data_IF_079967741571
#
_entry.id   IF_079967741571
#
_cell.length_a   1.000
_cell.length_b   1.000
_cell.length_c   1.000
_cell.angle_alpha   90.00
_cell.angle_beta   90.00
_cell.angle_gamma   90.00
#
_symmetry.space_group_name_H-M   'P 1'
#
loop_
_entity.id
_entity.type
_entity.pdbx_description
1 polymer ?
#
# COMPACT_ATOMS: atom_id res chain seq x y z
N UNK A 1 12.04 70.15 46.87
CA UNK A 1 11.69 69.41 45.30
C UNK A 1 12.11 68.02 45.26
N UNK A 2 11.24 67.27 45.01
CA UNK A 2 11.15 65.91 44.66
C UNK A 2 11.34 64.82 45.94
N UNK A 3 9.85 64.45 46.13
CA UNK A 3 8.87 63.63 45.70
C UNK A 3 9.36 62.06 44.90
N UNK A 4 9.42 61.46 45.45
CA UNK A 4 9.29 60.01 44.60
C UNK A 4 10.04 58.82 45.56
N UNK A 5 9.56 58.47 46.80
CA UNK A 5 9.77 57.11 47.20
C UNK A 5 9.13 56.56 47.96
N UNK A 6 7.74 56.79 48.14
CA UNK A 6 7.03 55.95 49.10
C UNK A 6 5.68 55.24 48.46
N UNK A 7 6.19 54.14 47.87
CA UNK A 7 5.32 53.17 47.47
C UNK A 7 5.55 51.39 47.55
N UNK A 8 7.38 50.81 48.11
CA UNK A 8 8.07 49.75 47.55
C UNK A 8 7.55 49.10 49.11
N UNK A 9 7.56 49.72 50.49
CA UNK A 9 8.14 48.79 51.13
C UNK A 9 6.87 48.12 52.46
N UNK A 10 5.17 48.20 51.63
CA UNK A 10 3.81 47.77 52.09
C UNK A 10 3.62 46.73 51.31
N UNK A 11 3.76 46.32 50.26
CA UNK A 11 3.63 45.29 49.22
C UNK A 11 4.79 43.96 49.79
N UNK A 12 5.40 44.09 50.43
CA UNK A 12 6.00 42.78 50.10
C UNK A 12 5.63 41.42 51.72
N UNK A 13 5.03 42.01 52.61
CA UNK A 13 4.39 41.27 53.77
C UNK A 13 2.82 40.37 52.90
N UNK A 14 2.26 40.63 52.05
CA UNK A 14 0.73 40.00 51.92
C UNK A 14 0.79 38.74 50.88
N UNK A 15 2.33 38.65 49.65
CA UNK A 15 2.35 37.77 48.88
C UNK A 15 2.54 36.79 49.40
N UNK A 16 3.45 36.62 50.76
CA UNK A 16 3.71 35.37 51.22
C UNK A 16 2.19 34.01 52.03
N UNK A 17 1.63 34.82 51.93
CA UNK A 17 0.19 34.29 52.76
C UNK A 17 -0.98 33.14 51.46
N UNK A 18 -0.89 33.71 50.53
CA UNK A 18 -1.69 33.64 49.65
C UNK A 18 -0.99 32.18 48.64
N UNK A 19 0.08 31.88 48.94
CA UNK A 19 0.74 30.55 48.22
C UNK A 19 0.86 29.41 49.00
N UNK A 20 -0.30 29.27 50.18
CA UNK A 20 -0.18 28.23 50.72
C UNK A 20 -1.66 27.03 50.68
N UNK A 21 -2.16 28.10 50.26
CA UNK A 21 -3.93 27.59 49.76
C UNK A 21 -4.07 27.16 49.21
N UNK A 22 -3.19 27.25 47.57
CA UNK A 22 -3.64 26.87 46.31
C UNK A 22 -2.61 25.50 46.28
N UNK A 23 -2.87 24.50 46.38
CA UNK A 23 -2.29 23.27 46.21
C UNK A 23 -1.20 23.48 45.08
N UNK A 24 0.27 23.33 44.74
CA UNK A 24 1.11 23.32 44.19
C UNK A 24 1.89 22.01 44.27
N UNK A 25 0.95 21.21 43.98
CA UNK A 25 1.39 19.36 43.63
C UNK A 25 2.23 19.64 42.57
N UNK A 26 3.32 19.27 42.57
CA UNK A 26 4.84 19.27 41.73
C UNK A 26 3.95 18.05 40.75
N UNK A 27 3.99 18.49 39.53
CA UNK A 27 3.52 17.55 38.41
C UNK A 27 3.93 18.14 37.48
N UNK A 28 4.70 17.63 36.35
CA UNK A 28 5.29 17.76 35.07
C UNK A 28 4.29 18.81 34.27
N UNK A 29 4.30 19.94 33.84
CA UNK A 29 4.01 20.64 32.64
C UNK A 29 4.37 20.18 31.26
N UNK A 30 3.00 18.78 31.41
CA UNK A 30 3.08 18.32 29.70
C UNK A 30 1.94 19.46 29.70
N UNK A 31 2.25 19.59 28.48
CA UNK A 31 1.26 20.63 27.62
C UNK A 31 0.27 19.89 27.65
N UNK A 32 -0.96 19.42 27.69
CA UNK A 32 -1.89 19.39 27.82
C UNK A 32 -3.10 19.92 26.61
N UNK A 33 -2.53 20.43 25.46
CA UNK A 33 -3.04 20.50 24.15
C UNK A 33 -3.53 19.20 23.98
N UNK A 34 -4.75 18.89 24.16
CA UNK A 34 -5.50 17.85 23.49
C UNK A 34 -6.19 18.25 22.23
N UNK A 35 -4.89 18.24 20.98
CA UNK A 35 -5.38 18.20 19.74
C UNK A 35 -6.42 16.90 20.13
N UNK A 36 -7.62 17.16 19.93
CA UNK A 36 -8.93 16.28 18.85
C UNK A 36 -8.13 16.31 17.76
N UNK A 37 -7.25 14.80 17.40
CA UNK A 37 -7.23 13.90 16.48
C UNK A 37 -8.65 14.05 15.91
N UNK A 38 -8.87 14.71 15.11
CA UNK A 38 -10.30 14.56 14.29
C UNK A 38 -9.86 12.94 13.63
N UNK A 39 -10.62 11.95 13.92
CA UNK A 39 -10.87 10.96 13.20
C UNK A 39 -10.53 11.03 11.77
N UNK A 40 -9.90 11.12 11.09
CA UNK A 40 -9.38 11.78 9.60
C UNK A 40 -10.33 10.76 9.18
N UNK A 41 -11.73 11.08 8.70
CA UNK A 41 -12.78 10.00 7.51
C UNK A 41 -11.96 9.40 6.80
N UNK A 42 -11.02 8.22 6.76
CA UNK A 42 -10.61 7.41 5.67
C UNK A 42 -11.85 7.46 4.24
N UNK A 43 -11.42 8.07 3.11
CA UNK A 43 -11.92 8.12 2.27
C UNK A 43 -11.78 6.82 1.60
N UNK A 44 -12.84 6.13 1.28
CA UNK A 44 -12.80 4.86 0.53
C UNK A 44 -12.05 4.98 -0.93
N UNK A 45 -10.75 4.35 -1.40
CA UNK A 45 -10.19 4.21 -2.36
C UNK A 45 -10.78 3.11 -3.72
N UNK A 46 -10.18 3.44 -4.94
CA UNK A 46 -10.23 1.62 -5.61
C UNK A 46 -9.53 0.80 -4.82
N UNK A 47 -10.56 -0.33 -5.14
CA UNK A 47 -9.63 -1.58 -4.34
C UNK A 47 -10.08 -2.77 -5.48
N UNK A 48 -9.49 -3.74 -5.25
CA UNK A 48 -9.64 -5.04 -6.18
C UNK A 48 -8.53 -4.91 -7.31
N UNK A 49 -9.44 -5.82 -8.35
CA UNK A 49 -10.81 -6.89 -8.40
C UNK A 49 -9.98 -8.01 -7.44
N UNK A 50 -10.69 -8.54 -6.63
CA UNK A 50 -10.73 -9.74 -6.04
C UNK A 50 -11.48 -10.91 -6.58
N UNK A 51 -10.94 -11.63 -7.08
CA UNK A 51 -11.69 -12.80 -7.96
C UNK A 51 -11.99 -14.31 -6.86
N UNK A 52 -12.64 -14.31 -6.54
CA UNK A 52 -13.13 -15.68 -5.33
C UNK A 52 -14.12 -16.87 -6.19
N UNK A 53 -12.93 -17.94 -6.01
CA UNK A 53 -13.75 -19.22 -6.90
C UNK A 53 -14.98 -19.82 -6.02
N UNK A 54 -16.00 -20.39 -6.41
CA UNK A 54 -16.99 -20.95 -5.67
C UNK A 54 -16.86 -22.53 -6.39
N UNK A 55 -17.07 -23.12 -4.76
CA UNK A 55 -17.34 -24.91 -4.88
C UNK A 55 -17.76 -25.32 -5.86
N UNK A 56 -19.24 -24.30 -6.42
CA UNK A 56 -19.86 -24.96 -7.64
C UNK A 56 -19.23 -24.39 -8.58
N UNK A 57 -18.22 -23.81 -9.34
CA UNK A 57 -17.84 -23.62 -10.24
C UNK A 57 -17.68 -22.28 -10.73
N UNK A 58 -19.18 -21.32 -9.85
CA UNK A 58 -18.88 -20.21 -9.94
C UNK A 58 -17.71 -19.28 -10.13
N UNK A 59 -17.61 -18.15 -10.23
CA UNK A 59 -16.51 -17.34 -10.26
C UNK A 59 -17.38 -15.61 -9.54
N UNK A 60 -16.97 -15.52 -8.41
CA UNK A 60 -17.37 -13.99 -8.04
C UNK A 60 -16.09 -12.67 -8.28
N UNK A 61 -16.43 -11.78 -9.06
CA UNK A 61 -15.64 -10.68 -8.76
C UNK A 61 -16.21 -9.43 -8.30
N UNK A 62 -15.05 -8.91 -7.20
CA UNK A 62 -15.30 -7.60 -6.35
C UNK A 62 -14.44 -6.87 -6.87
N UNK A 63 -14.79 -5.40 -6.76
CA UNK A 63 -14.12 -4.41 -7.22
C UNK A 63 -14.61 -2.97 -6.14
N UNK A 64 -14.03 -1.77 -5.71
CA UNK A 64 -14.11 -0.59 -4.98
C UNK A 64 -13.83 0.11 -6.55
N UNK A 65 -14.60 0.91 -6.99
CA UNK A 65 -14.36 1.74 -7.91
C UNK A 65 -13.79 3.23 -7.63
N UNK A 66 -13.25 3.83 -7.80
CA UNK A 66 -12.50 5.58 -8.01
C UNK A 66 -13.37 6.12 -6.82
N UNK A 67 -14.90 6.14 -7.34
CA UNK A 67 -15.62 6.52 -6.64
C UNK A 67 -16.12 6.24 -5.20
N UNK A 68 -15.84 4.44 -4.54
CA UNK A 68 -15.97 4.13 -3.63
C UNK A 68 -17.24 3.19 -3.60
N UNK A 69 -17.45 3.07 -5.08
CA UNK A 69 -18.34 2.27 -5.13
C UNK A 69 -18.32 0.61 -5.48
N UNK A 70 -19.18 -0.22 -4.72
CA UNK A 70 -18.69 -1.48 -4.73
C UNK A 70 -19.31 -2.00 -6.09
N UNK A 71 -18.42 -2.64 -6.52
CA UNK A 71 -18.61 -3.46 -8.08
C UNK A 71 -19.00 -5.51 -7.28
N UNK A 72 -19.71 -5.84 -7.60
CA UNK A 72 -20.13 -7.56 -6.82
C UNK A 72 -20.57 -7.67 -8.42
N UNK A 73 -19.83 -8.90 -9.31
CA UNK A 73 -20.55 -9.64 -10.19
C UNK A 73 -20.04 -11.04 -9.98
N UNK A 74 -21.48 -12.09 -10.20
CA UNK A 74 -21.12 -13.86 -10.05
C UNK A 74 -21.54 -14.06 -11.28
N UNK A 75 -20.29 -14.64 -11.82
CA UNK A 75 -20.20 -15.53 -13.17
C UNK A 75 -20.42 -17.12 -13.22
N UNK A 76 -21.73 -17.54 -13.88
CA UNK A 76 -21.96 -19.03 -13.48
C UNK A 76 -20.45 -19.59 -14.65
N UNK A 77 -20.34 -18.94 -15.48
CA UNK A 77 -18.89 -19.23 -16.23
C UNK A 77 -18.64 -17.87 -17.06
N UNK A 78 -16.89 -17.93 -16.39
CA UNK A 78 -16.42 -16.90 -17.33
C UNK A 78 -16.24 -16.56 -18.72
N UNK A 79 -16.32 -15.56 -19.23
CA UNK A 79 -16.36 -15.32 -20.79
C UNK A 79 -15.38 -16.01 -21.19
N UNK A 80 -14.87 -16.37 -22.09
CA UNK A 80 -13.31 -17.47 -22.85
C UNK A 80 -12.91 -15.70 -23.35
N UNK A 81 -12.90 -14.83 -23.37
CA UNK A 81 -12.28 -13.01 -23.33
C UNK A 81 -12.51 -12.49 -22.32
N UNK A 82 -12.80 -12.85 -20.94
CA UNK A 82 -12.54 -12.31 -19.92
C UNK A 82 -11.52 -11.38 -19.68
N UNK A 83 -11.41 -10.07 -19.30
CA UNK A 83 -10.46 -9.32 -18.99
C UNK A 83 -10.38 -8.98 -17.48
N UNK A 84 -9.61 -8.99 -16.73
CA UNK A 84 -10.11 -7.98 -15.25
C UNK A 84 -9.32 -6.53 -15.24
N UNK A 85 -10.04 -5.53 -15.76
CA UNK A 85 -9.52 -4.06 -15.18
C UNK A 85 -8.85 -3.99 -13.98
N UNK A 86 -7.36 -3.17 -14.08
CA UNK A 86 -6.58 -2.99 -12.81
C UNK A 86 -6.76 -1.87 -12.67
N UNK A 87 -6.57 -0.88 -11.48
CA UNK A 87 -5.78 0.43 -11.35
C UNK A 87 -5.61 0.58 -10.04
N UNK A 88 -4.46 1.58 -9.83
CA UNK A 88 -4.33 2.41 -8.55
C UNK A 88 -5.77 2.64 -7.84
N UNK A 89 -5.43 3.27 -6.69
CA UNK A 89 -6.05 3.01 -5.05
C UNK A 89 -6.32 4.89 -5.62
N UNK A 90 -6.19 5.13 -6.84
CA UNK A 90 -6.28 6.45 -7.27
C UNK A 90 -6.71 6.85 -8.84
N UNK A 91 -7.42 5.53 -8.83
CA UNK A 91 -7.55 5.15 -10.56
C UNK A 91 -6.97 5.79 -11.72
N UNK A 92 -4.85 5.51 -11.03
CA UNK A 92 -3.82 5.68 -12.58
C UNK A 92 -3.48 4.14 -12.62
N UNK A 93 -2.79 4.26 -13.29
CA UNK A 93 -1.76 3.46 -14.09
C UNK A 93 -2.52 1.73 -14.71
N UNK A 94 -3.63 2.04 -15.13
CA UNK A 94 -4.69 1.31 -16.08
C UNK A 94 -4.06 0.15 -16.25
N UNK A 95 -4.13 -1.51 -16.39
CA UNK A 95 -3.47 -2.29 -17.26
C UNK A 95 -4.92 -3.09 -16.76
N UNK A 96 -4.76 -4.45 -17.64
CA UNK A 96 -5.92 -5.30 -18.18
C UNK A 96 -4.62 -6.92 -17.59
N UNK A 97 -6.11 -7.73 -17.20
CA UNK A 97 -5.06 -8.87 -17.14
C UNK A 97 -6.07 -10.02 -17.60
N UNK A 98 -5.78 -10.62 -18.07
CA UNK A 98 -6.40 -12.28 -18.19
C UNK A 98 -6.05 -13.42 -17.13
N UNK A 99 -6.89 -14.00 -16.84
CA UNK A 99 -6.76 -14.97 -15.83
C UNK A 99 -5.86 -16.27 -16.57
N UNK A 100 -4.90 -17.03 -16.07
CA UNK A 100 -4.26 -18.15 -16.44
C UNK A 100 -4.35 -19.18 -15.46
N UNK A 101 -4.10 -20.43 -15.65
CA UNK A 101 -3.83 -21.54 -14.36
C UNK A 101 -3.10 -21.04 -13.80
N UNK A 102 -2.73 -21.10 -12.54
CA UNK A 102 -1.59 -20.78 -11.16
C UNK A 102 -1.32 -22.18 -11.30
N UNK A 103 0.27 -22.35 -11.22
CA UNK A 103 1.06 -23.26 -11.29
C UNK A 103 2.27 -23.33 -9.82
N UNK A 104 2.52 -24.86 -9.71
CA UNK A 104 4.25 -24.47 -8.54
C UNK A 104 5.06 -24.18 -9.63
N UNK A 105 5.80 -23.20 -8.98
CA UNK A 105 7.24 -22.55 -9.91
C UNK A 105 8.01 -24.20 -9.96
N UNK A 106 8.57 -24.57 -10.90
CA UNK A 106 9.54 -25.36 -11.11
C UNK A 106 10.82 -24.63 -9.92
N UNK A 107 11.63 -26.10 -9.62
CA UNK A 107 12.61 -25.91 -8.25
C UNK A 107 13.94 -25.38 -8.96
N UNK A 108 14.25 -25.83 -10.89
CA UNK A 108 15.28 -25.25 -10.97
C UNK A 108 15.48 -24.86 -12.62
N UNK A 109 15.63 -23.87 -12.94
CA UNK A 109 15.84 -23.23 -14.02
C UNK A 109 16.79 -22.96 -14.79
N UNK A 110 16.99 -22.49 -16.12
CA UNK A 110 18.16 -22.16 -16.97
C UNK A 110 18.73 -20.69 -16.47
N UNK A 111 19.54 -21.08 -16.09
CA UNK A 111 20.57 -19.59 -15.62
C UNK A 111 20.14 -18.80 -16.84
N UNK A 112 19.68 -17.49 -16.73
CA UNK A 112 19.00 -16.39 -17.95
C UNK A 112 20.12 -15.70 -17.73
N UNK A 113 20.39 -14.30 -18.83
CA UNK A 113 21.84 -13.48 -19.30
C UNK A 113 21.23 -12.54 -18.15
N UNK A 114 19.93 -12.21 -17.88
CA UNK A 114 19.75 -10.83 -17.09
C UNK A 114 18.79 -11.63 -15.95
N UNK A 115 19.02 -11.15 -14.78
CA UNK A 115 18.13 -11.52 -13.61
C UNK A 115 17.85 -9.68 -13.20
N UNK A 116 16.82 -9.20 -12.75
CA UNK A 116 16.14 -7.90 -12.00
C UNK A 116 15.69 -8.72 -10.89
N UNK A 117 15.76 -8.53 -9.54
CA UNK A 117 15.64 -8.79 -8.37
C UNK A 117 15.07 -7.53 -7.39
N UNK A 118 14.01 -7.70 -7.17
CA UNK A 118 13.26 -6.76 -5.89
C UNK A 118 12.69 -7.53 -4.94
N UNK A 119 12.23 -6.34 -3.61
CA UNK A 119 11.75 -6.99 -2.71
C UNK A 119 10.91 -5.65 -1.80
N UNK A 120 10.31 -6.07 -1.01
CA UNK A 120 9.30 -5.10 -0.01
C UNK A 120 8.81 -3.99 -0.85
N UNK A 121 7.23 -4.26 -1.90
CA UNK A 121 7.07 -3.40 -2.44
C UNK A 121 5.72 -2.30 -1.60
N UNK A 122 5.28 -3.52 -0.31
CA UNK A 122 4.76 -2.81 0.53
C UNK A 122 3.78 -1.51 0.37
N UNK A 123 2.86 -2.13 -0.65
CA UNK A 123 1.43 -1.26 -1.08
C UNK A 123 1.95 -0.59 -2.00
N UNK A 124 3.07 -0.09 -2.70
CA UNK A 124 3.19 0.79 -3.39
C UNK A 124 3.72 0.81 -4.93
N UNK A 125 2.49 0.80 -5.62
CA UNK A 125 2.70 0.19 -6.93
C UNK A 125 3.61 1.25 -7.99
N UNK A 126 3.41 2.34 -7.87
CA UNK A 126 3.52 3.61 -8.34
C UNK A 126 5.09 3.30 -8.48
N UNK A 127 5.86 2.79 -7.25
CA UNK A 127 7.47 2.50 -6.87
C UNK A 127 7.73 1.72 -7.87
N UNK A 128 6.81 0.41 -7.65
CA UNK A 128 6.97 -0.84 -8.53
C UNK A 128 6.83 -1.11 -10.15
N UNK A 129 6.16 0.16 -10.75
CA UNK A 129 6.38 0.66 -11.82
C UNK A 129 7.17 1.43 -12.58
N UNK A 130 7.86 2.27 -11.22
CA UNK A 130 8.77 3.19 -11.83
C UNK A 130 10.37 2.11 -11.88
N UNK A 131 10.25 1.20 -11.17
CA UNK A 131 11.51 0.51 -10.62
C UNK A 131 11.76 -0.26 -12.35
N UNK A 132 10.38 -1.10 -12.56
CA UNK A 132 10.45 -1.88 -13.82
C UNK A 132 10.43 -1.16 -14.95
N UNK A 133 10.00 -0.25 -15.12
CA UNK A 133 10.29 0.83 -16.56
C UNK A 133 11.58 1.40 -16.60
N UNK A 134 12.42 1.51 -15.49
CA UNK A 134 13.26 2.30 -15.24
C UNK A 134 14.25 1.19 -15.93
N UNK A 135 13.95 0.34 -15.54
CA UNK A 135 15.31 -0.79 -15.83
C UNK A 135 14.66 -1.84 -17.00
N UNK A 136 13.90 -1.49 -17.96
CA UNK A 136 13.10 -1.98 -19.24
C UNK A 136 12.65 -3.58 -18.72
N UNK A 137 11.97 -4.10 -17.70
CA UNK A 137 11.52 -5.10 -17.27
C UNK A 137 10.04 -5.03 -17.87
N UNK A 138 9.49 -3.83 -17.88
CA UNK A 138 7.66 -3.62 -18.69
C UNK A 138 8.07 -2.29 -19.12
N UNK A 139 7.12 -2.10 -20.59
CA UNK A 139 7.34 -1.57 -21.71
C UNK A 139 6.31 -0.20 -20.77
N UNK A 140 5.73 0.72 -21.94
CA UNK A 140 4.65 2.17 -21.09
C UNK A 140 3.67 1.78 -21.57
N UNK A 141 3.24 0.34 -21.63
CA UNK A 141 1.75 -0.13 -21.06
C UNK A 141 1.97 -1.07 -20.14
N UNK A 142 2.70 -0.92 -19.55
CA UNK A 142 2.93 -2.31 -18.63
C UNK A 142 2.69 -3.95 -19.31
N UNK A 143 3.09 -3.82 -20.16
CA UNK A 143 3.68 -5.35 -20.56
C UNK A 143 5.08 -5.89 -20.59
N UNK A 144 5.25 -6.98 -20.20
CA UNK A 144 6.62 -7.47 -20.12
C UNK A 144 7.29 -7.22 -20.90
N UNK A 145 8.54 -7.08 -21.11
CA UNK A 145 9.82 -6.29 -21.89
C UNK A 145 11.30 -6.99 -21.61
N UNK A 146 11.66 -7.61 -20.55
CA UNK A 146 12.49 -8.76 -20.73
C UNK A 146 13.19 -9.07 -20.95
N UNK A 147 12.29 -10.16 -22.00
CA UNK A 147 12.91 -11.14 -23.01
C UNK A 147 12.70 -12.22 -22.11
N UNK A 148 13.93 -13.27 -22.63
CA UNK A 148 14.21 -14.48 -21.84
C UNK A 148 14.56 -14.26 -20.59
N UNK A 149 14.72 -13.42 -20.05
CA UNK A 149 15.32 -12.81 -18.47
C UNK A 149 14.19 -13.54 -17.43
N UNK A 150 14.81 -13.26 -16.01
CA UNK A 150 14.11 -13.36 -15.31
C UNK A 150 13.88 -12.48 -13.85
N UNK A 151 13.05 -11.75 -13.87
CA UNK A 151 12.26 -11.19 -12.30
C UNK A 151 12.02 -12.05 -11.65
N UNK A 152 12.62 -11.33 -10.17
CA UNK A 152 12.42 -12.00 -8.81
C UNK A 152 12.24 -11.23 -7.57
N UNK A 153 11.33 -11.22 -7.10
CA UNK A 153 10.16 -10.78 -6.17
C UNK A 153 10.46 -11.43 -4.91
N UNK A 154 11.13 -10.76 -3.73
CA UNK A 154 11.83 -11.78 -2.47
C UNK A 154 10.44 -11.16 -1.62
N UNK A 155 9.29 -11.35 -1.62
CA UNK A 155 8.14 -11.16 -1.39
C UNK A 155 7.67 -9.13 -0.47
N UNK A 156 7.64 -9.42 0.72
CA UNK A 156 6.86 -8.41 1.56
C UNK A 156 5.81 -7.03 0.85
N UNK A 157 5.30 -7.58 -0.16
CA UNK A 157 3.83 -6.83 -0.98
C UNK A 157 3.29 -6.27 0.00
N UNK A 158 2.63 -6.80 0.84
CA UNK A 158 1.74 -6.33 2.20
C UNK A 158 2.18 -5.32 3.34
N UNK A 159 1.29 -4.81 3.46
CA UNK A 159 1.58 -3.48 4.66
C UNK A 159 1.69 -1.96 4.10
N UNK A 160 1.01 -1.48 4.83
CA UNK A 160 1.77 0.09 4.38
C UNK A 160 1.24 1.10 3.12
N UNK A 161 1.15 0.55 2.19
CA UNK A 161 1.03 1.16 0.98
C UNK A 161 -0.82 0.55 0.74
N UNK A 162 -1.35 1.15 -0.47
CA UNK A 162 -2.54 1.10 -1.03
C UNK A 162 -3.39 -0.28 -1.66
N UNK A 163 -1.77 -0.16 -2.84
CA UNK A 163 -2.01 -1.13 -4.14
C UNK A 163 -1.46 -2.17 -4.17
N UNK A 164 -2.11 -3.19 -2.68
CA UNK A 164 -1.48 -4.48 -2.84
C UNK A 164 -2.04 -5.39 -3.62
N UNK A 165 -3.58 -5.62 -4.08
CA UNK A 165 -3.92 -6.32 -4.88
C UNK A 165 -3.11 -5.83 -6.30
N UNK A 166 -3.32 -4.78 -6.99
CA UNK A 166 -2.45 -4.30 -8.14
C UNK A 166 -1.18 -4.89 -8.22
N UNK A 167 -0.54 -4.72 -7.11
CA UNK A 167 1.11 -5.41 -7.43
C UNK A 167 0.83 -6.85 -7.40
N UNK A 168 0.19 -7.61 -6.88
CA UNK A 168 -0.23 -9.13 -7.27
C UNK A 168 -0.88 -9.44 -8.67
N UNK A 169 -1.75 -8.68 -9.32
CA UNK A 169 -2.29 -8.32 -10.46
C UNK A 169 -1.00 -8.15 -11.32
N UNK A 170 0.00 -7.30 -11.25
CA UNK A 170 0.83 -7.01 -11.96
C UNK A 170 1.98 -7.97 -12.29
N UNK A 171 2.18 -9.01 -10.84
CA UNK A 171 2.95 -9.99 -11.04
C UNK A 171 2.59 -11.11 -11.80
N UNK A 172 0.73 -11.48 -11.33
CA UNK A 172 0.47 -12.24 -12.31
C UNK A 172 -0.08 -12.34 -13.29
N UNK A 173 -0.18 -11.03 -14.11
CA UNK A 173 -0.02 -10.42 -15.67
C UNK A 173 1.47 -10.97 -16.31
N UNK A 174 2.75 -10.54 -15.33
CA UNK A 174 3.34 -10.81 -15.67
C UNK A 174 4.56 -11.91 -15.63
N UNK A 175 3.80 -13.06 -15.04
CA UNK A 175 3.74 -14.48 -15.21
C UNK A 175 4.35 -14.99 -16.59
N UNK A 176 2.99 -14.41 -16.70
CA UNK A 176 1.86 -15.70 -18.14
C UNK A 176 3.15 -14.64 -19.44
N UNK A 177 3.04 -13.31 -19.38
CA UNK A 177 3.66 -12.83 -20.53
C UNK A 177 5.23 -12.95 -20.24
N UNK A 178 5.91 -13.50 -19.31
CA UNK A 178 7.10 -13.54 -19.30
C UNK A 178 7.11 -15.34 -20.07
N UNK A 179 6.45 -16.15 -19.68
CA UNK A 179 6.60 -17.42 -20.18
C UNK A 179 6.76 -17.40 -21.18
N UNK A 180 5.50 -16.56 -21.79
CA UNK A 180 5.07 -16.78 -23.86
C UNK A 180 6.38 -16.02 -24.21
N UNK A 181 7.15 -14.84 -23.74
CA UNK A 181 8.51 -14.99 -24.25
C UNK A 181 9.87 -15.40 -23.43
N UNK A 182 9.28 -16.72 -22.97
CA UNK A 182 10.72 -17.76 -22.98
C UNK A 182 11.16 -17.06 -21.69
N UNK A 183 10.82 -15.64 -20.73
CA UNK A 183 11.69 -15.60 -19.73
C UNK A 183 10.64 -15.80 -18.45
N UNK A 184 10.70 -15.50 -17.17
CA UNK A 184 10.23 -16.35 -15.95
C UNK A 184 10.32 -14.98 -15.18
N UNK A 185 8.83 -15.16 -14.37
CA UNK A 185 8.61 -14.21 -13.12
C UNK A 185 8.84 -15.27 -12.24
N UNK A 186 9.71 -15.44 -11.04
CA UNK A 186 9.24 -15.99 -9.47
C UNK A 186 9.18 -14.92 -8.25
N UNK A 187 8.11 -15.71 -7.83
CA UNK A 187 7.53 -14.58 -6.38
C UNK A 187 7.96 -15.41 -5.55
N UNK A 188 8.64 -14.89 -4.28
CA UNK A 188 8.93 -15.64 -3.01
C UNK A 188 7.95 -15.02 -1.50
N UNK A 189 7.73 -15.67 -0.96
CA UNK A 189 6.80 -15.35 0.22
C UNK A 189 7.90 -14.49 1.44
N UNK A 190 7.77 -13.23 2.02
CA UNK A 190 8.30 -12.86 2.81
C UNK A 190 7.67 -12.98 4.06
N UNK A 191 7.96 -12.10 5.12
CA UNK A 191 7.43 -12.75 6.14
C UNK A 191 5.92 -11.46 6.57
N UNK A 192 5.73 -10.40 5.55
CA UNK A 192 4.41 -10.00 5.49
C UNK A 192 3.48 -10.41 4.93
N UNK A 193 3.65 -11.49 4.05
CA UNK A 193 3.07 -12.57 3.10
C UNK A 193 1.99 -13.67 4.37
N UNK A 194 0.72 -13.45 4.37
CA UNK A 194 -0.10 -14.75 5.09
C UNK A 194 0.27 -16.06 4.78
N UNK A 195 0.35 -17.02 5.48
CA UNK A 195 0.62 -18.39 5.17
C UNK A 195 -0.57 -19.25 5.85
#
# INVERSE_FOLDING_TARGET
MKYQTTIVKSFFTVFILTFISSGLSAGTLGLDGKKKDKEKKEELSADGPYVIYEPDGKVCVISVTAQGQIEDTTYTVLPQDFTLHVTDHKGRYPFDVKLHPVKRPEWQYRQPDKVFVMSDPHGKLNCVMSLLRGNNVIDKDYHWSFGTNHLVVIGDIFDRGKDVPQIFWLFYKLEKEAADAGGHVSFLLGNHEPL
#
